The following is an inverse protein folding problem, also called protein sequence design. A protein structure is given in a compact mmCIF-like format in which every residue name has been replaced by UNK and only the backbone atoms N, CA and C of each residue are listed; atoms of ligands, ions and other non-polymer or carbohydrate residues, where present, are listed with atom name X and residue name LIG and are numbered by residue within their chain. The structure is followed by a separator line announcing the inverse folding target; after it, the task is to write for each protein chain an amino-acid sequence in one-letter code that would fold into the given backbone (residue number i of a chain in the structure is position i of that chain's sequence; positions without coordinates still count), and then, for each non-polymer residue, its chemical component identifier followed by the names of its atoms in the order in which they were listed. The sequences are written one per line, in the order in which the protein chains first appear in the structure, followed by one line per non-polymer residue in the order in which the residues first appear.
data_IF_921449571951
#
_entry.id   IF_921449571951
#
_cell.length_a   1.000
_cell.length_b   1.000
_cell.length_c   1.000
_cell.angle_alpha   90.00
_cell.angle_beta   90.00
_cell.angle_gamma   90.00
#
_symmetry.space_group_name_H-M   'P 1'
#
loop_
_entity.id
_entity.type
_entity.pdbx_description
1 polymer ?
#
# COMPACT_ATOMS: atom_id res chain seq x y z
N UNK A 1 2.35 2.00 -6.88
CA UNK A 1 3.55 1.74 -5.62
C UNK A 1 3.74 2.44 -4.28
N UNK A 2 4.42 1.89 -4.04
CA UNK A 2 5.41 2.76 -2.66
C UNK A 2 6.01 3.54 -3.76
N UNK A 3 7.18 4.72 -3.04
CA UNK A 3 8.22 5.58 -3.67
C UNK A 3 8.96 4.99 -3.38
N UNK A 4 10.30 5.09 -4.47
CA UNK A 4 11.66 5.04 -4.79
C UNK A 4 12.33 5.26 -3.19
N UNK A 5 12.49 4.26 -2.57
CA UNK A 5 13.52 4.87 -1.07
C UNK A 5 15.09 5.53 -2.04
N UNK A 6 14.99 6.91 -1.64
CA UNK A 6 16.29 7.33 -2.16
C UNK A 6 17.26 8.04 -1.02
N UNK A 7 18.04 8.98 -0.91
CA UNK A 7 19.21 9.48 -0.16
C UNK A 7 17.78 10.78 0.76
N UNK A 8 16.92 11.26 0.13
CA UNK A 8 15.90 11.92 1.09
C UNK A 8 15.28 11.40 1.64
N UNK A 9 14.93 10.20 1.45
CA UNK A 9 13.70 9.38 2.03
C UNK A 9 14.04 9.53 3.51
N UNK A 10 12.86 9.63 4.32
CA UNK A 10 13.17 9.64 5.83
C UNK A 10 13.13 8.21 6.32
N UNK A 11 13.69 8.12 7.06
CA UNK A 11 13.85 6.52 7.79
C UNK A 11 12.17 6.21 8.43
N UNK A 12 12.12 5.04 8.64
CA UNK A 12 10.97 4.16 8.71
C UNK A 12 10.85 4.82 10.36
N UNK A 13 9.67 5.05 10.91
CA UNK A 13 9.53 5.30 12.28
C UNK A 13 9.45 3.92 12.83
N UNK A 14 9.21 4.10 14.26
CA UNK A 14 8.71 2.67 15.38
C UNK A 14 8.13 2.20 14.68
N UNK A 15 7.86 0.54 14.53
CA UNK A 15 6.45 0.08 14.11
C UNK A 15 6.42 -0.57 12.77
N UNK A 16 7.12 0.45 11.63
CA UNK A 16 6.84 -0.63 10.78
C UNK A 16 7.66 -1.75 10.10
N UNK A 17 8.20 -2.33 11.24
CA UNK A 17 8.81 -3.71 11.09
C UNK A 17 7.61 -4.75 10.99
N UNK A 18 6.70 -4.41 11.72
CA UNK A 18 5.37 -4.77 12.18
C UNK A 18 4.64 -5.25 11.18
N UNK A 19 4.49 -4.24 10.14
CA UNK A 19 3.80 -4.23 9.05
C UNK A 19 4.21 -4.16 7.41
N UNK A 20 5.79 -4.24 7.46
CA UNK A 20 6.56 -4.08 6.09
C UNK A 20 5.92 -5.62 5.73
N UNK A 21 6.20 -6.93 6.05
CA UNK A 21 6.13 -7.81 5.39
C UNK A 21 4.27 -7.93 4.77
N UNK A 22 3.41 -7.30 5.55
CA UNK A 22 2.16 -7.27 4.58
C UNK A 22 2.17 -6.43 3.94
N UNK A 23 2.76 -5.02 3.86
CA UNK A 23 2.76 -4.04 3.10
C UNK A 23 3.71 -4.51 1.55
N UNK A 24 4.52 -5.49 1.69
CA UNK A 24 5.12 -5.93 0.84
C UNK A 24 4.45 -7.03 -0.18
N UNK A 25 3.79 -8.16 0.31
CA UNK A 25 2.81 -8.76 0.01
C UNK A 25 1.99 -8.62 -0.52
N UNK A 26 1.38 -6.97 -0.17
CA UNK A 26 0.78 -5.81 -1.12
C UNK A 26 1.11 -5.71 -2.53
N UNK A 27 2.44 -4.86 -2.58
CA UNK A 27 3.25 -4.71 -3.50
C UNK A 27 3.80 -5.98 -4.46
N UNK A 28 3.54 -6.83 -3.92
CA UNK A 28 3.84 -8.26 -4.86
C UNK A 28 2.47 -8.60 -6.09
N UNK A 29 1.16 -8.73 -4.88
CA UNK A 29 0.06 -8.74 -5.25
C UNK A 29 -0.22 -7.59 -6.85
N UNK A 30 0.49 -5.97 -6.47
CA UNK A 30 -0.03 -5.36 -7.09
C UNK A 30 0.90 -5.41 -8.56
N UNK A 31 2.21 -5.59 -8.73
CA UNK A 31 3.10 -6.18 -9.39
C UNK A 31 2.84 -7.21 -10.00
N UNK A 32 2.09 -8.32 -10.00
CA UNK A 32 1.57 -9.80 -10.45
C UNK A 32 0.31 -8.95 -10.84
N UNK A 33 -0.53 -8.44 -10.34
CA UNK A 33 -1.66 -7.78 -11.54
C UNK A 33 -1.57 -7.27 -12.42
N UNK A 34 -0.87 -6.13 -11.90
CA UNK A 34 0.34 -5.54 -13.79
C UNK A 34 0.89 -6.67 -15.00
N UNK A 35 1.30 -7.23 -14.35
CA UNK A 35 1.99 -8.26 -15.49
C UNK A 35 0.64 -9.29 -15.84
N UNK A 36 -0.42 -9.30 -14.85
CA UNK A 36 -1.31 -10.45 -15.49
C UNK A 36 -1.98 -10.04 -16.89
N UNK A 37 -2.31 -11.12 -17.80
CA UNK A 37 -2.80 -11.27 -19.19
C UNK A 37 -3.98 -10.39 -19.23
N UNK A 38 -4.27 -9.11 -20.11
CA UNK A 38 -5.54 -8.93 -20.43
C UNK A 38 -6.46 -9.76 -21.47
N UNK A 39 -6.16 -10.93 -21.57
CA UNK A 39 -6.70 -11.40 -22.96
C UNK A 39 -8.07 -12.30 -21.95
N UNK A 40 -9.25 -11.52 -23.19
CA UNK A 40 -10.45 -12.28 -23.05
C UNK A 40 -11.23 -11.38 -21.99
N UNK A 41 -10.53 -10.17 -21.23
CA UNK A 41 -11.20 -9.21 -20.64
C UNK A 41 -11.29 -8.04 -21.35
N UNK A 42 -12.24 -7.32 -20.78
CA UNK A 42 -12.75 -6.03 -21.00
C UNK A 42 -11.44 -4.44 -20.48
N UNK A 43 -11.07 -3.94 -21.21
CA UNK A 43 -10.28 -3.15 -21.16
C UNK A 43 -10.45 -2.47 -19.39
N UNK A 44 -11.81 -2.16 -19.19
CA UNK A 44 -11.76 -1.65 -17.85
C UNK A 44 -12.06 -3.12 -16.75
N UNK A 45 -11.81 -4.39 -17.04
CA UNK A 45 -12.00 -5.37 -15.83
C UNK A 45 -10.69 -5.45 -15.85
N UNK A 46 -9.32 -5.08 -16.46
CA UNK A 46 -8.37 -5.53 -16.30
C UNK A 46 -7.93 -4.03 -14.98
N UNK A 47 -8.64 -3.47 -15.18
CA UNK A 47 -8.28 -2.05 -13.84
C UNK A 47 -8.38 -2.49 -12.34
N UNK A 48 -9.51 -3.65 -12.79
CA UNK A 48 -10.23 -3.84 -11.15
C UNK A 48 -9.13 -4.33 -10.34
N UNK A 49 -8.76 -5.66 -10.85
CA UNK A 49 -7.80 -6.24 -9.44
C UNK A 49 -6.92 -5.19 -8.79
N UNK A 50 -6.28 -4.30 -9.82
CA UNK A 50 -5.31 -3.25 -9.37
C UNK A 50 -5.71 -2.31 -8.28
N UNK A 51 -7.11 -1.66 -8.76
CA UNK A 51 -8.46 -0.53 -7.71
C UNK A 51 -8.53 -1.69 -6.70
N UNK A 52 -8.74 -2.78 -6.54
CA UNK A 52 -9.03 -3.39 -5.19
C UNK A 52 -7.84 -4.00 -4.57
N UNK A 53 -6.74 -3.78 -4.47
CA UNK A 53 -5.68 -4.21 -4.41
C UNK A 53 -5.23 -2.67 -3.50
N UNK A 54 -5.25 -1.59 -4.51
CA UNK A 54 -4.91 -0.46 -3.71
C UNK A 54 -5.72 0.00 -3.05
N UNK A 55 -7.28 -0.76 -2.78
CA UNK A 55 -8.62 0.31 -1.99
C UNK A 55 -8.00 -1.01 -0.75
N UNK A 56 -7.83 -2.62 -0.41
CA UNK A 56 -7.41 -3.42 0.61
C UNK A 56 -6.01 -2.29 1.59
N UNK A 57 -5.17 -2.56 0.71
CA UNK A 57 -4.03 -1.78 1.24
C UNK A 57 -4.17 -0.58 1.78
N UNK A 58 -4.76 0.51 1.43
CA UNK A 58 -5.18 1.94 1.99
C UNK A 58 -6.17 1.69 3.31
N UNK A 59 -7.06 0.41 3.26
CA UNK A 59 -7.64 0.13 4.53
C UNK A 59 -7.57 -0.83 5.13
N UNK A 60 -6.65 -1.66 5.01
CA UNK A 60 -5.91 -2.04 6.07
C UNK A 60 -4.71 -1.11 6.90
N UNK A 61 -3.88 -0.11 6.50
CA UNK A 61 -3.49 0.94 7.07
C UNK A 61 -4.47 1.53 7.97
N UNK A 62 -5.87 2.25 7.29
CA UNK A 62 -6.92 3.09 8.19
C UNK A 62 -7.46 2.35 9.22
N UNK A 63 -8.00 0.77 9.23
CA UNK A 63 -7.84 -0.30 10.12
C UNK A 63 -6.92 0.19 11.16
N UNK A 64 -5.49 -0.36 11.31
CA UNK A 64 -4.32 -0.10 11.89
C UNK A 64 -4.09 1.00 12.95
N UNK A 65 -4.59 2.07 11.79
CA UNK A 65 -4.77 3.56 12.65
C UNK A 65 -5.99 3.92 13.71
N UNK A 66 -7.58 3.85 12.68
CA UNK A 66 -8.65 4.51 13.63
C UNK A 66 -9.06 3.70 14.18
N UNK A 67 -8.87 2.41 13.85
CA UNK A 67 -9.82 0.65 15.01
C UNK A 67 -8.80 0.06 16.11
N UNK A 68 -7.51 0.01 15.22
CA UNK A 68 -7.00 -1.08 16.57
C UNK A 68 -6.13 -0.07 16.97
N UNK A 69 -5.78 1.01 16.62
CA UNK A 69 -4.94 2.55 17.55
C UNK A 69 -3.61 1.33 17.30
N UNK A 70 -3.24 0.26 16.61
CA UNK A 70 -1.56 -0.20 16.57
C UNK A 70 -0.56 0.90 15.81
N UNK A 71 -0.57 1.68 15.75
CA UNK A 71 0.55 2.18 14.89
C UNK A 71 0.37 3.54 15.46
N UNK A 72 1.33 4.21 15.45
CA UNK A 72 1.74 5.69 15.95
C UNK A 72 1.14 6.48 15.15
N UNK A 73 0.59 7.96 15.63
CA UNK A 73 0.39 8.84 14.74
C UNK A 73 1.79 9.30 13.66
N UNK A 74 2.86 9.23 14.13
CA UNK A 74 4.10 9.76 13.43
C UNK A 74 4.33 8.26 12.26
N UNK A 75 3.74 7.24 12.10
CA UNK A 75 3.80 6.24 11.48
C UNK A 75 2.82 6.29 10.65
N UNK A 76 1.81 6.60 10.68
CA UNK A 76 0.59 7.18 9.85
C UNK A 76 0.60 8.04 8.64
N UNK A 77 1.15 9.09 9.30
CA UNK A 77 1.67 10.48 8.54
C UNK A 77 2.57 10.03 7.64
N UNK A 78 3.68 9.56 8.31
CA UNK A 78 4.99 8.78 7.02
C UNK A 78 4.24 7.88 6.15
N UNK A 79 3.43 6.86 6.14
CA UNK A 79 2.87 6.29 5.51
C UNK A 79 2.11 6.79 4.51
N UNK A 80 1.29 7.50 4.90
CA UNK A 80 0.56 8.59 4.11
C UNK A 80 1.79 9.08 2.67
N UNK A 81 2.98 10.18 3.39
CA UNK A 81 3.79 10.65 2.59
C UNK A 81 4.61 9.56 1.48
N UNK A 82 4.79 8.46 1.83
CA UNK A 82 5.63 7.59 1.28
C UNK A 82 4.57 6.84 0.07
N UNK A 83 3.35 6.92 0.19
CA UNK A 83 2.11 6.26 -0.51
C UNK A 83 1.98 5.43 -0.73
N UNK A 84 2.16 4.51 0.68
CA UNK A 84 1.65 3.15 1.35
C UNK A 84 0.00 3.04 1.11
N UNK A 85 -0.99 4.70 1.59
CA UNK A 85 -1.98 4.41 1.65
C UNK A 85 -2.10 6.11 0.91
N UNK A 86 -4.03 5.79 0.66
CA UNK A 86 -4.66 6.93 -0.20
C UNK A 86 -4.83 8.05 0.64
N UNK A 87 -4.08 9.16 0.87
CA UNK A 87 -4.32 10.73 1.79
C UNK A 87 -5.12 11.25 0.36
N UNK A 88 -6.41 11.41 0.67
CA UNK A 88 -7.65 12.36 -0.45
C UNK A 88 -6.52 13.09 -0.78
#
# INVERSE_FOLDING_TARGET
MPKIKTSRTKKPPEGFEDIEGVLDDYARKMRDAENESHEGKRKTESLWPIMRISHTRSRYIYDLYYKREAISRELYDWLLKEGYADAK
#
